data_IF_378504499131
#
_entry.id   IF_378504499131
#
_cell.length_a   1.000
_cell.length_b   1.000
_cell.length_c   1.000
_cell.angle_alpha   90.00
_cell.angle_beta   90.00
_cell.angle_gamma   90.00
#
_symmetry.space_group_name_H-M   'P 1'
#
loop_
_entity.id
_entity.type
_entity.pdbx_description
1 polymer ?
#
# COMPACT_ATOMS: atom_id res chain seq x y z
N UNK A 1 -1.46 -20.85 19.62
CA UNK A 1 -2.68 -21.21 19.05
C UNK A 1 -2.83 -22.24 17.78
N UNK A 2 -4.19 -23.26 17.53
CA UNK A 2 -3.90 -23.96 16.49
C UNK A 2 -4.59 -22.65 15.32
N UNK A 3 -3.68 -23.26 14.32
CA UNK A 3 -3.96 -21.62 13.09
C UNK A 3 -5.51 -22.50 12.40
N UNK A 4 -6.23 -22.30 13.00
CA UNK A 4 -7.61 -22.84 12.03
C UNK A 4 -7.66 -21.70 10.79
N UNK A 5 -7.15 -22.31 9.75
CA UNK A 5 -7.27 -21.92 7.97
C UNK A 5 -8.53 -21.11 7.82
N UNK A 6 -8.69 -20.01 7.88
CA UNK A 6 -9.59 -19.00 7.69
C UNK A 6 -9.39 -17.94 6.51
N UNK A 7 -8.75 -18.13 5.78
CA UNK A 7 -8.73 -17.33 4.35
C UNK A 7 -8.54 -17.97 3.27
N UNK A 8 -9.01 -17.92 2.53
CA UNK A 8 -9.22 -18.53 0.96
C UNK A 8 -7.82 -17.88 0.00
N UNK A 9 -8.22 -18.59 -0.87
CA UNK A 9 -7.24 -17.71 -1.91
C UNK A 9 -7.83 -16.73 -2.40
N UNK A 10 -8.81 -16.47 -2.45
CA UNK A 10 -9.28 -15.29 -3.11
C UNK A 10 -9.49 -14.18 -2.02
N UNK A 11 -9.81 -14.52 -1.13
CA UNK A 11 -9.40 -13.57 0.43
C UNK A 11 -8.06 -13.05 -0.03
N UNK A 12 -7.13 -13.65 0.41
CA UNK A 12 -5.46 -13.44 -0.27
C UNK A 12 -5.66 -12.77 -0.94
N UNK A 13 -5.82 -12.55 -1.77
CA UNK A 13 -6.15 -12.15 -3.57
C UNK A 13 -6.26 -10.57 -3.34
N UNK A 14 -7.71 -10.42 -2.76
CA UNK A 14 -7.99 -9.32 -2.42
C UNK A 14 -7.54 -8.54 -1.47
N UNK A 15 -6.77 -9.16 -0.36
CA UNK A 15 -6.07 -8.29 0.77
C UNK A 15 -5.26 -8.14 0.45
N UNK A 16 -4.27 -8.20 -0.72
CA UNK A 16 -2.74 -8.33 -0.92
C UNK A 16 -3.73 -6.75 -2.22
N UNK A 17 -4.28 -6.87 -2.81
CA UNK A 17 -4.59 -5.91 -3.61
C UNK A 17 -5.31 -4.30 -3.32
N UNK A 18 -5.91 -4.49 -1.83
CA UNK A 18 -6.46 -3.48 -1.19
C UNK A 18 -5.33 -2.48 -0.26
N UNK A 19 -4.61 -3.72 0.03
CA UNK A 19 -3.36 -3.71 0.73
C UNK A 19 -2.33 -2.52 0.34
N UNK A 20 -2.32 -3.09 -1.49
CA UNK A 20 -1.71 -2.00 -1.89
C UNK A 20 -1.98 -0.56 -2.51
N UNK A 21 -3.07 -0.76 -2.61
CA UNK A 21 -3.78 0.18 -4.20
C UNK A 21 -3.84 1.86 -3.09
N UNK A 22 -4.01 1.45 -1.85
CA UNK A 22 -4.02 3.11 -0.89
C UNK A 22 -4.36 4.33 -1.60
N UNK A 23 -3.01 4.88 -1.15
CA UNK A 23 -2.84 6.44 -1.29
C UNK A 23 -1.72 6.18 -2.85
N UNK A 24 -1.52 5.37 -3.47
CA UNK A 24 -0.51 5.47 -4.67
C UNK A 24 -1.43 5.12 -5.52
N UNK A 25 -2.71 4.98 -5.89
CA UNK A 25 -3.50 5.29 -6.73
C UNK A 25 -3.47 6.81 -7.29
N UNK A 26 -3.56 7.26 -6.56
CA UNK A 26 -4.48 8.99 -7.01
C UNK A 26 -2.95 9.64 -7.06
N UNK A 27 -1.57 9.56 -6.46
CA UNK A 27 -0.26 10.01 -6.87
C UNK A 27 0.83 9.77 -7.72
N UNK A 28 0.32 8.14 -7.49
CA UNK A 28 1.45 7.65 -8.82
C UNK A 28 2.04 7.87 -10.05
N UNK A 29 0.60 8.34 -10.66
CA UNK A 29 0.96 8.95 -12.01
C UNK A 29 1.57 10.55 -12.01
N UNK A 30 0.81 11.35 -11.17
CA UNK A 30 1.90 12.73 -10.89
C UNK A 30 3.55 12.19 -11.26
N UNK A 31 3.46 11.37 -10.11
CA UNK A 31 4.93 11.22 -9.64
C UNK A 31 6.10 10.92 -11.06
N UNK A 32 5.30 9.68 -11.44
CA UNK A 32 6.24 9.09 -12.60
C UNK A 32 6.05 10.14 -13.85
N UNK A 33 5.40 11.13 -14.30
CA UNK A 33 5.26 11.99 -14.92
C UNK A 33 5.98 13.35 -15.05
N UNK A 34 6.50 13.45 -13.59
CA UNK A 34 7.32 14.26 -13.39
C UNK A 34 8.47 13.55 -13.10
N UNK A 35 8.84 12.26 -13.43
CA UNK A 35 10.45 11.67 -13.21
C UNK A 35 10.53 11.14 -14.72
N UNK A 36 9.91 11.07 -15.33
CA UNK A 36 9.87 10.52 -17.06
C UNK A 36 8.59 10.38 -18.05
N UNK A 37 8.11 11.44 -17.47
CA UNK A 37 7.13 12.21 -18.76
C UNK A 37 5.68 10.72 -19.08
N UNK A 38 6.31 10.80 -20.49
CA UNK A 38 5.46 10.04 -20.98
C UNK A 38 5.60 8.15 -20.34
N UNK A 39 7.15 8.18 -20.36
CA UNK A 39 7.78 6.64 -20.37
C UNK A 39 6.98 6.40 -18.65
N UNK A 40 6.90 7.18 -17.66
CA UNK A 40 6.68 6.64 -16.79
C UNK A 40 6.22 5.28 -16.24
N UNK A 41 5.24 4.77 -17.06
CA UNK A 41 5.05 3.73 -17.29
C UNK A 41 6.54 2.17 -16.96
N UNK A 42 6.97 2.89 -17.66
CA UNK A 42 8.35 1.60 -17.53
C UNK A 42 8.74 1.63 -16.15
N UNK A 43 8.53 2.09 -15.30
CA UNK A 43 8.77 2.63 -13.68
C UNK A 43 8.15 1.41 -13.12
N UNK A 44 6.33 1.30 -13.65
CA UNK A 44 5.64 0.82 -13.01
C UNK A 44 5.82 -0.70 -13.42
N UNK A 45 5.89 -0.95 -14.64
CA UNK A 45 6.71 -2.54 -15.44
C UNK A 45 7.98 -2.71 -13.92
N UNK A 46 8.67 -2.25 -14.26
CA UNK A 46 10.39 -2.13 -14.07
C UNK A 46 10.14 -2.90 -12.43
N UNK A 47 9.11 -2.14 -11.45
CA UNK A 47 8.82 -1.96 -10.53
C UNK A 47 8.28 -2.91 -9.95
N UNK A 48 7.30 -3.84 -10.36
CA UNK A 48 6.07 -4.95 -10.69
C UNK A 48 7.02 -6.45 -10.80
N UNK A 49 8.04 -6.02 -11.69
CA UNK A 49 9.12 -7.23 -11.79
C UNK A 49 10.04 -7.35 -10.66
N UNK A 50 10.29 -6.14 -10.09
CA UNK A 50 11.47 -6.48 -8.72
C UNK A 50 10.76 -7.09 -7.95
N UNK A 51 9.84 -7.11 -7.64
CA UNK A 51 8.74 -7.13 -6.47
C UNK A 51 8.14 -8.27 -6.61
N UNK A 52 8.35 -9.36 -7.62
CA UNK A 52 7.78 -10.61 -8.13
C UNK A 52 8.55 -11.64 -7.37
N UNK A 53 10.19 -11.32 -7.38
CA UNK A 53 10.73 -12.07 -6.41
C UNK A 53 10.75 -12.34 -5.42
N UNK A 54 10.41 -11.34 -4.86
CA UNK A 54 10.37 -11.04 -3.08
C UNK A 54 8.82 -11.73 -2.60
N UNK A 55 7.81 -11.31 -3.37
CA UNK A 55 6.53 -12.49 -3.67
C UNK A 55 6.44 -14.03 -3.61
N UNK A 56 7.75 -14.34 -4.38
CA UNK A 56 7.93 -15.42 -4.40
C UNK A 56 8.51 -15.88 -2.76
N UNK A 57 9.60 -15.10 -2.75
CA UNK A 57 10.72 -15.66 -1.31
C UNK A 57 10.13 -15.59 -0.30
N UNK A 58 8.54 -14.83 -0.04
CA UNK A 58 7.51 -15.24 0.80
C UNK A 58 7.42 -16.10 1.02
N UNK A 59 6.35 -16.35 0.02
CA UNK A 59 5.73 -17.45 -0.35
C UNK A 59 6.28 -18.37 -0.03
N UNK A 60 7.38 -18.69 -0.53
CA UNK A 60 8.75 -19.59 -0.49
C UNK A 60 8.64 -20.15 0.93
N UNK A 61 9.04 -19.07 2.26
CA UNK A 61 9.59 -19.17 3.25
C UNK A 61 8.73 -19.92 4.22
N UNK A 62 7.33 -19.58 3.53
CA UNK A 62 5.96 -20.04 4.29
C UNK A 62 5.69 -21.92 3.70
N UNK A 63 6.02 -22.27 2.46
CA UNK A 63 5.65 -23.05 2.26
C UNK A 63 6.84 -24.23 2.46
N UNK A 64 8.15 -24.12 3.04
CA UNK A 64 9.39 -24.66 3.39
C UNK A 64 8.52 -24.99 4.93
N UNK A 65 8.28 -23.58 5.73
CA UNK A 65 7.87 -23.90 7.13
C UNK A 65 6.28 -24.30 7.25
N UNK A 66 5.90 -25.15 7.39
CA UNK A 66 4.50 -25.30 7.05
C UNK A 66 3.51 -25.35 8.76
N UNK A 67 2.65 -24.89 8.90
CA UNK A 67 2.37 -24.59 10.35
C UNK A 67 2.53 -23.63 11.17
N UNK A 68 3.28 -22.54 10.60
CA UNK A 68 4.62 -21.76 11.53
C UNK A 68 4.06 -19.98 11.27
N UNK A 69 4.18 -19.34 12.05
CA UNK A 69 3.50 -17.96 11.67
C UNK A 69 4.82 -17.31 11.65
N UNK A 70 5.16 -16.38 11.07
CA UNK A 70 6.16 -15.27 10.88
C UNK A 70 7.03 -15.24 11.92
N UNK A 71 6.53 -15.22 13.35
CA UNK A 71 7.45 -14.81 14.37
C UNK A 71 8.43 -15.84 15.03
N UNK A 72 7.44 -17.30 14.86
CA UNK A 72 8.05 -18.89 14.94
C UNK A 72 9.49 -18.84 13.95
N UNK A 73 8.91 -18.61 12.36
CA UNK A 73 10.14 -18.73 11.55
C UNK A 73 10.94 -17.97 11.62
N UNK A 74 10.74 -16.57 11.69
CA UNK A 74 11.82 -15.78 12.25
C UNK A 74 12.90 -15.99 13.19
N UNK A 75 12.18 -16.50 14.88
CA UNK A 75 13.32 -17.02 15.83
C UNK A 75 13.91 -18.06 15.88
N UNK A 76 13.09 -18.91 14.81
CA UNK A 76 13.88 -20.55 14.75
C UNK A 76 15.16 -19.94 13.16
N UNK A 77 15.07 -19.31 12.77
CA UNK A 77 15.75 -19.07 11.26
C UNK A 77 17.08 -17.73 11.54
N UNK A 78 16.55 -17.02 12.81
CA UNK A 78 17.46 -15.71 13.12
C UNK A 78 18.07 -16.14 14.20
N UNK A 79 17.55 -16.72 14.78
CA UNK A 79 17.58 -16.73 16.27
C UNK A 79 16.85 -15.22 17.27
N UNK A 80 16.57 -15.64 18.78
CA UNK A 80 16.04 -14.60 18.85
C UNK A 80 16.35 -12.98 19.24
N UNK A 81 17.36 -12.70 19.42
CA UNK A 81 18.37 -11.65 19.36
C UNK A 81 18.25 -11.03 18.23
N UNK A 82 18.53 -11.43 16.76
CA UNK A 82 19.01 -10.99 16.07
C UNK A 82 16.99 -10.77 15.01
N UNK A 83 16.34 -11.51 15.53
CA UNK A 83 14.80 -11.61 15.03
C UNK A 83 14.12 -10.57 15.60
N UNK A 84 14.49 -10.22 17.23
CA UNK A 84 13.93 -8.64 17.73
C UNK A 84 14.27 -7.80 17.07
N UNK A 85 15.59 -7.55 17.14
CA UNK A 85 16.29 -6.19 16.07
C UNK A 85 15.53 -6.12 15.03
N UNK A 86 15.09 -7.05 14.14
CA UNK A 86 14.33 -7.28 13.08
C UNK A 86 12.83 -6.83 13.32
N UNK A 87 12.36 -7.33 13.84
CA UNK A 87 11.15 -7.14 14.25
C UNK A 87 10.94 -5.84 15.09
N UNK A 88 11.52 -4.85 15.72
CA UNK A 88 11.71 -3.40 16.24
C UNK A 88 11.62 -2.56 14.73
N UNK A 89 12.76 -2.76 13.59
CA UNK A 89 12.87 -2.37 12.44
C UNK A 89 11.36 -2.44 11.80
N UNK A 90 10.82 -3.46 11.68
CA UNK A 90 10.15 -3.86 10.97
C UNK A 90 8.46 -3.28 11.88
N UNK A 91 8.37 -2.85 12.90
CA UNK A 91 7.86 -2.40 13.76
C UNK A 91 7.49 -0.92 13.63
N UNK A 92 9.11 -0.04 13.68
CA UNK A 92 8.93 0.87 12.99
C UNK A 92 8.78 2.11 11.50
N UNK A 93 8.79 0.80 10.85
CA UNK A 93 8.40 0.78 9.34
C UNK A 93 7.03 1.26 9.47
N UNK A 94 6.60 -0.21 10.41
CA UNK A 94 4.80 0.21 10.17
C UNK A 94 4.12 1.49 10.80
N UNK A 95 4.88 1.89 11.65
CA UNK A 95 4.32 3.09 12.70
C UNK A 95 4.56 4.40 11.62
N UNK A 96 6.09 4.41 10.80
CA UNK A 96 5.88 5.74 9.70
C UNK A 96 4.88 5.46 8.94
N UNK A 97 4.86 4.12 8.53
CA UNK A 97 4.01 3.67 7.14
C UNK A 97 2.59 3.92 7.37
N UNK A 98 1.96 3.83 8.57
CA UNK A 98 0.61 4.21 8.89
C UNK A 98 0.48 5.87 9.13
N UNK A 99 1.47 6.50 9.57
CA UNK A 99 1.82 7.89 10.34
C UNK A 99 2.02 8.55 8.56
N UNK A 100 2.86 8.20 7.96
CA UNK A 100 2.37 8.79 6.40
C UNK A 100 1.12 8.69 5.35
N UNK A 101 0.55 7.92 5.34
CA UNK A 101 -0.94 7.34 5.04
C UNK A 101 -1.87 8.58 5.40
N UNK A 102 -2.43 8.37 7.07
CA UNK A 102 -3.09 9.16 7.50
C UNK A 102 -2.67 11.33 7.19
N UNK A 103 -1.30 11.20 7.22
CA UNK A 103 -1.10 12.38 7.33
C UNK A 103 -1.25 12.77 5.58
N UNK A 104 -1.11 12.40 4.75
CA UNK A 104 -1.19 12.27 3.45
C UNK A 104 -2.75 12.45 3.33
N UNK A 105 -3.53 11.70 3.50
CA UNK A 105 -5.24 11.48 3.92
C UNK A 105 -5.40 12.92 4.34
N UNK A 106 -5.34 13.50 5.31
CA UNK A 106 -5.84 14.54 6.48
C UNK A 106 -5.45 15.57 5.02
N UNK A 107 -4.47 16.10 4.68
CA UNK A 107 -4.25 16.85 3.66
C UNK A 107 -4.99 16.73 2.35
N UNK A 108 -5.00 15.70 1.54
CA UNK A 108 -5.79 15.68 0.64
C UNK A 108 -7.56 15.66 0.97
N UNK A 109 -7.90 15.00 2.04
CA UNK A 109 -9.35 15.23 2.68
C UNK A 109 -9.25 17.28 3.00
N UNK A 110 -8.54 17.70 3.37
CA UNK A 110 -8.44 18.79 3.27
C UNK A 110 -8.55 19.90 2.13
N UNK A 111 -7.92 19.49 1.86
CA UNK A 111 -7.18 19.90 -0.12
C UNK A 111 -8.49 20.15 -0.52
N UNK A 112 -9.66 18.83 -0.61
CA UNK A 112 -10.52 18.39 -2.15
C UNK A 112 -11.86 18.15 -1.33
N UNK A 113 -12.35 17.74 -0.09
CA UNK A 113 -13.59 17.66 0.75
C UNK A 113 -13.29 18.67 1.82
N UNK A 114 -13.13 19.33 2.71
CA UNK A 114 -13.59 19.46 3.79
C UNK A 114 -12.22 20.56 4.28
N UNK A 115 -12.52 21.67 3.63
CA UNK A 115 -11.75 22.69 3.68
C UNK A 115 -11.74 23.94 4.63
N UNK A 116 -12.73 23.31 5.78
CA UNK A 116 -12.91 24.32 6.94
C UNK A 116 -12.05 23.22 8.29
N UNK A 117 -12.05 21.87 7.98
CA UNK A 117 -12.03 20.99 9.21
C UNK A 117 -10.24 20.84 9.64
N UNK A 118 -9.78 21.34 10.78
CA UNK A 118 -8.54 20.77 10.92
C UNK A 118 -7.88 19.76 10.54
N UNK A 119 -6.84 19.15 9.92
CA UNK A 119 -6.17 18.26 9.77
C UNK A 119 -6.24 17.11 11.35
N UNK A 120 -5.70 17.84 12.51
CA UNK A 120 -6.03 16.86 13.52
C UNK A 120 -7.07 16.14 13.67
N UNK A 121 -8.04 17.28 13.63
CA UNK A 121 -9.51 16.38 13.90
C UNK A 121 -9.84 14.84 13.16
N UNK A 122 -9.20 14.90 11.52
CA UNK A 122 -9.42 14.59 10.53
C UNK A 122 -8.41 13.21 10.59
N UNK A 123 -7.04 13.28 11.16
CA UNK A 123 -5.89 12.24 11.70
C UNK A 123 -6.60 10.94 13.04
N UNK A 124 -6.94 12.21 13.84
CA UNK A 124 -7.43 11.90 15.45
C UNK A 124 -8.88 10.73 14.89
N UNK A 125 -9.50 10.87 14.22
CA UNK A 125 -10.77 10.47 13.46
C UNK A 125 -10.46 9.12 12.87
N UNK A 126 -9.44 9.42 11.75
CA UNK A 126 -9.50 8.10 10.68
C UNK A 126 -8.97 7.19 11.63
N UNK A 127 -7.60 7.54 12.83
CA UNK A 127 -6.67 6.34 13.03
C UNK A 127 -7.60 5.47 14.38
N UNK A 128 -8.99 6.40 15.08
CA UNK A 128 -9.46 6.17 16.04
C UNK A 128 -10.59 4.91 15.51
N UNK A 129 -11.20 5.16 14.43
CA UNK A 129 -11.94 4.15 13.50
C UNK A 129 -10.96 3.24 13.10
N UNK A 130 -9.94 3.59 12.76
CA UNK A 130 -9.13 2.51 12.12
C UNK A 130 -8.51 0.64 13.28
N UNK A 131 -8.52 1.26 15.05
CA UNK A 131 -8.50 0.64 15.54
C UNK A 131 -9.38 -0.41 15.73
N UNK A 132 -10.74 0.14 15.13
CA UNK A 132 -12.02 -1.05 15.57
C UNK A 132 -11.36 -2.30 14.22
N UNK A 133 -11.00 -2.06 12.91
CA UNK A 133 -11.04 -3.49 12.21
C UNK A 133 -9.67 -3.62 12.40
N UNK A 134 -8.55 -2.86 12.42
CA UNK A 134 -7.09 -3.53 13.02
C UNK A 134 -7.11 -4.58 14.34
N UNK A 135 -8.28 -4.21 15.09
CA UNK A 135 -8.17 -4.81 16.56
C UNK A 135 -8.47 -6.34 16.11
N UNK A 136 -8.99 -6.72 14.66
CA UNK A 136 -9.96 -7.93 14.29
C UNK A 136 -8.37 -8.51 14.03
N UNK A 137 -8.36 -9.97 13.93
CA UNK A 137 -7.47 -10.97 13.02
C UNK A 137 -7.52 -10.72 11.69
N UNK A 138 -6.46 -11.13 11.15
CA UNK A 138 -5.91 -10.94 9.41
C UNK A 138 -7.04 -11.63 8.68
N UNK A 139 -8.01 -12.58 8.92
CA UNK A 139 -8.97 -12.86 8.41
C UNK A 139 -10.43 -12.45 8.25
N UNK A 140 -10.78 -11.59 9.20
CA UNK A 140 -11.72 -11.03 9.50
C UNK A 140 -11.50 -9.22 8.30
N UNK A 141 -9.98 -8.92 8.27
CA UNK A 141 -9.23 -7.70 7.52
C UNK A 141 -9.48 -8.47 5.91
N UNK A 142 -9.04 -9.52 5.99
CA UNK A 142 -9.06 -10.63 4.03
C UNK A 142 -10.85 -10.30 3.88
N UNK A 143 -11.50 -10.25 4.81
CA UNK A 143 -13.11 -10.38 4.27
C UNK A 143 -13.26 -8.76 4.25
N UNK A 144 -12.60 -8.21 5.09
CA UNK A 144 -12.88 -6.65 4.12
C UNK A 144 -12.43 -6.31 3.19
N UNK A 145 -11.04 -6.53 3.09
CA UNK A 145 -10.47 -6.11 1.79
C UNK A 145 -11.39 -7.27 0.46
N UNK A 146 -12.13 -8.04 0.44
CA UNK A 146 -12.67 -8.94 -0.41
C UNK A 146 -14.06 -7.92 -1.15
N UNK A 147 -14.08 -7.35 -0.06
CA UNK A 147 -15.50 -6.54 0.13
C UNK A 147 -15.04 -4.83 -0.56
N UNK A 148 -13.76 -4.50 -0.60
CA UNK A 148 -13.62 -3.13 -0.78
C UNK A 148 -12.76 -3.36 -2.26
N UNK A 149 -12.25 -4.74 -2.37
CA UNK A 149 -11.51 -5.17 -3.99
C UNK A 149 -12.68 -4.71 -5.05
N UNK A 150 -13.65 -5.01 -5.30
CA UNK A 150 -14.75 -4.36 -6.10
C UNK A 150 -14.80 -2.98 -6.14
N UNK A 151 -14.77 -2.73 -5.19
CA UNK A 151 -14.60 -0.83 -5.25
C UNK A 151 -13.42 -0.15 -5.63
N UNK A 152 -12.24 -0.79 -5.11
CA UNK A 152 -11.00 -0.33 -6.25
C UNK A 152 -11.41 -0.61 -7.81
N UNK A 153 -12.03 -1.63 -8.39
CA UNK A 153 -11.66 -2.12 -9.77
C UNK A 153 -13.25 -1.03 -10.35
N UNK A 154 -14.10 -0.84 -9.63
CA UNK A 154 -15.15 0.38 -9.94
C UNK A 154 -14.57 1.87 -9.91
N UNK A 155 -13.56 1.98 -8.91
CA UNK A 155 -12.83 3.70 -8.59
C UNK A 155 -12.07 3.75 -10.03
N UNK A 156 -10.97 2.64 -10.54
CA UNK A 156 -10.38 2.46 -11.40
C UNK A 156 -11.18 2.84 -12.33
N UNK A 157 -12.01 2.21 -12.39
CA UNK A 157 -13.21 2.04 -13.63
C UNK A 157 -13.93 3.52 -14.67
N UNK A 158 -14.12 4.32 -12.97
CA UNK A 158 -14.53 5.40 -13.04
C UNK A 158 -14.05 6.77 -13.47
N UNK A 159 -12.40 6.84 -12.66
CA UNK A 159 -11.57 7.28 -13.76
C UNK A 159 -11.30 7.22 -15.19
N UNK A 160 -11.43 5.90 -15.42
CA UNK A 160 -10.74 6.38 -16.91
C UNK A 160 -12.39 6.70 -17.90
N UNK A 161 -13.48 6.24 -17.24
CA UNK A 161 -14.49 6.03 -18.47
C UNK A 161 -15.10 7.79 -18.33
N UNK A 162 -15.13 8.34 -16.78
CA UNK A 162 -15.25 9.82 -17.33
C UNK A 162 -14.16 10.80 -17.49
N UNK A 163 -12.94 10.14 -17.99
CA UNK A 163 -11.46 10.71 -18.86
C UNK A 163 -11.97 10.81 -20.12
N UNK A 164 -13.29 9.80 -20.63
CA UNK A 164 -13.03 9.38 -22.36
C UNK A 164 -13.06 10.47 -22.94
N UNK A 165 -14.49 11.21 -22.60
CA UNK A 165 -14.67 12.45 -23.79
C UNK A 165 -13.52 13.58 -23.38
N UNK A 166 -12.25 13.69 -22.73
CA UNK A 166 -11.70 14.73 -23.12
C UNK A 166 -10.33 14.67 -23.14
N UNK A 167 -10.14 12.99 -23.07
CA UNK A 167 -9.28 12.64 -23.58
C UNK A 167 -8.43 12.47 -24.99
N UNK A 168 -7.14 13.07 -24.86
CA UNK A 168 -6.19 13.52 -26.08
C UNK A 168 -5.45 12.54 -25.66
N UNK A 169 -5.07 11.13 -26.45
CA UNK A 169 -4.27 10.33 -26.99
C UNK A 169 -3.02 10.42 -27.54
N UNK A 170 -3.10 11.44 -28.07
CA UNK A 170 -1.71 12.27 -28.97
C UNK A 170 -0.15 12.24 -27.85
N UNK A 171 -1.55 12.72 -26.38
CA UNK A 171 -0.08 13.21 -25.56
C UNK A 171 0.62 11.61 -25.10
N UNK A 172 0.16 10.42 -25.20
CA UNK A 172 1.01 8.99 -24.76
C UNK A 172 2.23 9.17 -25.79
N UNK A 173 2.18 10.03 -27.10
CA UNK A 173 3.38 9.44 -27.86
C UNK A 173 4.05 10.89 -28.00
N UNK A 174 5.21 11.05 -28.87
CA UNK A 174 5.97 9.46 -29.19
C UNK A 174 6.68 9.01 -27.63
N UNK A 175 6.92 8.30 -27.43
CA UNK A 175 7.52 7.17 -26.07
C UNK A 175 8.81 7.46 -26.29
N UNK A 176 9.80 6.90 -25.42
CA UNK A 176 10.94 6.31 -25.17
C UNK A 176 11.69 7.66 -25.66
N UNK A 177 11.42 8.83 -24.95
CA UNK A 177 12.16 10.17 -25.17
C UNK A 177 12.64 10.94 -24.01
N UNK A 178 12.54 9.98 -22.66
CA UNK A 178 12.94 10.67 -21.56
C UNK A 178 13.92 10.27 -20.85
N UNK A 179 14.55 10.61 -20.26
CA UNK A 179 15.90 10.45 -19.63
C UNK A 179 16.37 9.52 -19.19
N UNK A 180 16.69 8.14 -18.88
CA UNK A 180 16.56 6.87 -18.56
C UNK A 180 17.90 6.87 -17.40
N UNK A 181 18.28 7.70 -17.59
CA UNK A 181 19.21 7.93 -16.03
C UNK A 181 18.15 8.39 -14.95
N UNK A 182 17.17 8.80 -15.03
CA UNK A 182 16.37 8.99 -14.14
C UNK A 182 15.55 7.75 -13.79
N UNK A 183 16.04 6.95 -14.13
CA UNK A 183 14.86 5.39 -14.24
C UNK A 183 15.01 4.95 -12.76
N UNK A 184 16.44 5.30 -11.73
CA UNK A 184 16.92 4.46 -10.45
C UNK A 184 15.78 5.29 -9.70
N UNK A 185 16.16 6.79 -9.43
CA UNK A 185 14.90 7.53 -8.57
C UNK A 185 13.47 7.35 -9.19
N UNK A 186 13.17 6.81 -9.72
CA UNK A 186 11.79 6.20 -10.46
C UNK A 186 11.42 5.05 -9.42
N UNK A 187 12.28 4.28 -9.62
CA UNK A 187 11.99 2.83 -9.01
C UNK A 187 12.05 3.44 -7.46
N UNK A 188 12.63 3.80 -7.54
CA UNK A 188 12.57 4.33 -5.65
C UNK A 188 10.65 4.59 -5.10
N UNK A 189 11.00 5.83 -6.20
CA UNK A 189 9.26 6.06 -6.16
C UNK A 189 8.15 5.40 -6.11
N UNK A 190 8.38 4.52 -7.14
CA UNK A 190 7.21 3.26 -7.79
C UNK A 190 6.86 2.44 -6.19
N UNK A 191 8.59 2.17 -6.07
CA UNK A 191 8.27 0.57 -5.17
C UNK A 191 7.53 1.25 -4.28
N UNK A 192 7.59 2.75 -3.58
CA UNK A 192 6.54 2.54 -1.88
C UNK A 192 4.98 2.28 -2.64
N UNK A 193 4.82 3.13 -3.92
CA UNK A 193 3.53 2.90 -4.07
C UNK A 193 2.92 1.05 -4.07
N UNK A 194 3.74 0.65 -4.32
CA UNK A 194 3.66 -0.98 -4.20
C UNK A 194 3.50 -1.57 -2.84
N UNK A 195 4.11 -0.94 -2.02
CA UNK A 195 4.05 -1.52 -0.31
C UNK A 195 2.65 -1.54 0.13
N UNK A 196 2.62 -2.94 0.97
CA UNK A 196 1.13 -3.51 1.30
C UNK A 196 1.49 -4.72 1.33
N UNK A 197 2.36 -5.68 0.10
CA UNK A 197 2.19 -6.87 0.04
C UNK A 197 2.86 -7.57 1.20
N UNK A 198 3.67 -6.98 1.90
CA UNK A 198 3.97 -7.47 3.26
C UNK A 198 3.14 -7.93 4.23
N UNK A 199 2.09 -7.38 4.15
CA UNK A 199 0.23 -8.38 4.42
C UNK A 199 0.40 -9.71 4.37
N UNK A 200 1.34 -10.14 3.31
CA UNK A 200 1.49 -11.94 2.97
C UNK A 200 2.41 -12.58 4.58
N UNK A 201 3.31 -11.67 4.79
CA UNK A 201 4.07 -12.36 6.21
C UNK A 201 2.76 -12.57 7.34
N UNK A 202 1.82 -12.10 7.27
CA UNK A 202 1.10 -12.09 8.35
C UNK A 202 -0.05 -12.75 7.91
N UNK A 203 -0.64 -12.81 6.99
CA UNK A 203 -1.71 -13.79 6.48
C UNK A 203 -1.44 -15.41 5.82
N UNK A 204 -0.55 -15.28 5.28
CA UNK A 204 0.12 -16.92 4.90
C UNK A 204 -0.19 -17.86 5.80
N UNK A 205 0.50 -17.93 7.10
CA UNK A 205 0.31 -18.78 8.10
C UNK A 205 -1.18 -19.50 8.44
N UNK A 206 -2.19 -18.36 7.76
CA UNK A 206 -3.99 -18.62 7.81
C UNK A 206 -4.51 -18.87 6.35
N UNK A 207 -3.88 -19.11 5.33
CA UNK A 207 -4.69 -19.59 3.71
C UNK A 207 -4.65 -20.95 4.19
N UNK A 208 -5.86 -21.73 3.47
CA UNK A 208 -6.44 -22.62 3.30
C UNK A 208 -5.84 -23.36 2.34
N UNK A 209 -5.32 -22.83 1.12
CA UNK A 209 -4.94 -23.59 -0.18
C UNK A 209 -3.87 -23.03 -0.08
N UNK A 210 -2.45 -23.60 0.64
CA UNK A 210 -1.00 -22.93 0.01
C UNK A 210 -0.73 -23.33 -1.03
N UNK A 211 -0.90 -24.21 -2.03
CA UNK A 211 -0.63 -24.41 -3.69
C UNK A 211 -1.20 -23.32 -3.93
N UNK A 212 -2.11 -22.82 -3.59
CA UNK A 212 -2.76 -21.54 -4.33
C UNK A 212 -2.13 -20.41 -3.55
N UNK A 213 -1.46 -20.35 -3.19
CA UNK A 213 -1.15 -18.59 -2.39
C UNK A 213 -0.47 -17.90 -2.82
N UNK A 214 0.77 -19.18 -3.85
CA UNK A 214 1.82 -17.95 -4.86
C UNK A 214 0.97 -17.68 -6.18
N UNK A 215 -0.10 -18.16 -6.81
CA UNK A 215 -0.68 -17.68 -8.02
C UNK A 215 -2.07 -16.73 -7.39
N UNK A 216 -2.21 -17.06 -6.50
CA UNK A 216 -2.71 -15.39 -6.19
C UNK A 216 -2.45 -14.25 -5.81
N UNK A 217 -0.91 -14.09 -5.31
CA UNK A 217 -0.22 -13.27 -4.53
C UNK A 217 0.14 -12.91 -6.43
N UNK A 218 0.43 -13.62 -7.07
CA UNK A 218 0.97 -13.20 -8.23
C UNK A 218 0.10 -12.31 -8.81
N UNK A 219 -1.37 -12.99 -9.14
CA UNK A 219 -2.38 -12.06 -9.91
C UNK A 219 -2.85 -11.53 -9.25
N UNK A 220 -2.42 -10.50 -7.69
CA UNK A 220 -2.64 -10.09 -7.32
C UNK A 220 -1.90 -8.88 -7.71
N UNK A 221 -0.91 -9.14 -7.39
CA UNK A 221 0.29 -8.33 -8.51
C UNK A 221 -0.01 -7.64 -9.64
N UNK A 222 -0.25 -8.52 -10.76
CA UNK A 222 -0.61 -8.38 -11.73
C UNK A 222 -1.67 -7.30 -11.66
N UNK A 223 -2.84 -7.35 -11.26
CA UNK A 223 -4.09 -6.73 -10.98
C UNK A 223 -3.46 -5.37 -10.62
N UNK A 224 -2.77 -5.36 -9.42
CA UNK A 224 -2.41 -3.90 -9.18
C UNK A 224 -1.43 -3.13 -10.25
N UNK A 225 -0.57 -3.84 -11.02
CA UNK A 225 0.05 -3.19 -12.17
C UNK A 225 -0.89 -2.66 -13.47
N UNK A 226 -1.24 -3.80 -13.63
CA UNK A 226 -2.68 -3.56 -14.57
C UNK A 226 -3.47 -1.59 -14.11
N UNK A 227 -4.18 -2.06 -13.15
CA UNK A 227 -4.60 -0.57 -12.07
C UNK A 227 -3.75 0.52 -12.49
N UNK A 228 -2.44 0.41 -11.98
CA UNK A 228 -1.66 1.17 -12.33
C UNK A 228 -1.32 2.21 -13.81
N UNK A 229 -1.38 1.02 -14.48
CA UNK A 229 -1.04 1.47 -15.81
C UNK A 229 -2.21 2.08 -16.69
N UNK A 230 -3.10 1.50 -16.10
CA UNK A 230 -4.20 2.34 -16.43
C UNK A 230 -4.71 3.63 -15.79
N UNK A 231 -4.23 3.96 -14.74
CA UNK A 231 -4.72 4.94 -13.86
C UNK A 231 -3.64 5.92 -14.82
N UNK A 232 -2.66 5.57 -14.90
CA UNK A 232 -1.27 6.80 -15.79
C UNK A 232 -1.73 6.86 -16.56
N UNK A 233 -1.79 5.54 -17.58
CA UNK A 233 -2.54 6.41 -18.93
C UNK A 233 -3.55 7.37 -19.25
N UNK A 234 -4.09 6.79 -17.96
CA UNK A 234 -5.43 8.02 -18.22
C UNK A 234 -4.95 9.28 -17.27
N UNK A 235 -4.21 9.09 -16.73
CA UNK A 235 -3.47 10.77 -16.36
C UNK A 235 -2.93 11.44 -17.84
N UNK A 236 -2.16 10.82 -18.54
CA UNK A 236 -1.28 11.76 -19.57
C UNK A 236 -2.70 11.62 -20.48
N UNK A 237 -3.48 11.40 -21.08
CA UNK A 237 -4.14 11.76 -21.62
C UNK A 237 -5.03 13.01 -21.74
N UNK A 238 -4.99 12.93 -20.01
CA UNK A 238 -5.09 14.57 -19.70
C UNK A 238 -3.91 15.37 -19.54
N UNK A 239 -2.67 15.24 -20.17
CA UNK A 239 -1.40 15.96 -19.95
C UNK A 239 -1.42 17.55 -19.82
N UNK A 240 -2.62 18.06 -20.84
CA UNK A 240 -2.66 19.40 -20.46
C UNK A 240 -2.62 20.00 -19.47
N UNK A 241 -3.97 19.61 -18.94
CA UNK A 241 -4.94 19.89 -17.92
C UNK A 241 -3.32 19.65 -16.22
N UNK A 242 -2.79 18.64 -16.10
CA UNK A 242 -1.12 18.71 -15.49
C UNK A 242 -0.47 20.06 -15.57
N UNK A 243 0.14 20.07 -16.98
CA UNK A 243 0.55 21.48 -17.45
C UNK A 243 0.44 22.62 -16.90
N UNK A 244 -1.21 23.11 -17.84
CA UNK A 244 -1.65 24.24 -16.70
C UNK A 244 -1.60 24.54 -16.02
N UNK A 245 -2.17 23.90 -14.44
CA UNK A 245 -2.34 24.09 -13.78
C UNK A 245 -1.82 23.66 -12.45
N UNK A 246 -0.13 22.82 -12.76
CA UNK A 246 0.53 22.88 -11.52
C UNK A 246 0.48 21.70 -10.63
N UNK A 247 -0.53 21.00 -11.23
CA UNK A 247 -1.46 20.31 -9.48
C UNK A 247 -0.76 18.95 -9.52
N UNK A 248 -0.24 18.53 -8.44
CA UNK A 248 0.05 17.06 -8.42
C UNK A 248 -0.88 15.85 -8.17
N UNK A 249 -2.04 16.49 -8.21
CA UNK A 249 -3.61 15.24 -8.10
C UNK A 249 -3.96 15.10 -9.31
N UNK A 250 -3.78 15.11 -10.65
CA UNK A 250 -4.66 15.31 -11.94
C UNK A 250 -5.59 14.23 -11.72
N UNK A 251 -5.61 13.20 -11.29
CA UNK A 251 -7.10 12.45 -11.36
C UNK A 251 -7.95 13.51 -10.40
N UNK A 252 -7.86 13.43 -9.33
CA UNK A 252 -9.05 14.50 -8.58
C UNK A 252 -8.98 15.54 -9.45
N UNK A 253 -8.59 16.42 -10.22
CA UNK A 253 -8.78 17.68 -11.05
C UNK A 253 -10.09 17.11 -11.95
N UNK A 254 -9.49 15.81 -12.69
CA UNK A 254 -10.48 15.32 -13.77
C UNK A 254 -11.84 14.95 -12.86
N UNK A 255 -11.81 14.48 -11.32
CA UNK A 255 -13.11 14.27 -11.17
C UNK A 255 -13.97 15.83 -11.28
N UNK A 256 -13.15 16.48 -10.66
CA UNK A 256 -13.29 18.04 -10.73
C UNK A 256 -14.34 18.67 -11.81
N UNK A 257 -13.16 18.21 -13.12
CA UNK A 257 -13.57 19.59 -14.00
C UNK A 257 -14.96 18.51 -15.02
N UNK A 258 -15.44 17.34 -14.53
CA UNK A 258 -16.53 16.82 -14.86
C UNK A 258 -17.49 16.78 -14.59
N UNK A 259 -18.37 18.26 -14.60
CA UNK A 259 -19.90 18.11 -14.71
C UNK A 259 -20.42 17.16 -15.51
N UNK A 260 -21.98 16.29 -14.70
CA UNK A 260 -22.09 15.85 -15.71
C UNK A 260 -23.99 16.31 -16.07
N UNK A 261 -23.94 17.25 -16.90
CA UNK A 261 -25.04 17.63 -17.14
C UNK A 261 -25.98 17.04 -17.19
N UNK A 262 -27.48 17.22 -15.85
CA UNK A 262 -28.63 16.41 -16.48
C UNK A 262 -28.56 15.36 -15.72
N UNK A 263 -27.58 14.90 -14.57
CA UNK A 263 -27.39 13.90 -13.61
C UNK A 263 -27.74 14.40 -12.30
N UNK A 264 -28.44 14.02 -11.36
CA UNK A 264 -28.49 14.13 -10.05
C UNK A 264 -27.30 14.18 -9.09
N UNK A 265 -25.81 14.46 -9.33
CA UNK A 265 -24.82 14.19 -8.82
C UNK A 265 -23.78 15.44 -9.63
N UNK A 266 -23.69 16.21 -9.14
CA UNK A 266 -23.49 17.58 -9.47
C UNK A 266 -21.59 17.71 -8.86
N UNK A 267 -21.64 16.96 -7.75
CA UNK A 267 -20.27 16.97 -6.67
C UNK A 267 -20.08 15.60 -6.95
N UNK A 268 -19.11 15.47 -8.02
CA UNK A 268 -18.08 13.39 -8.56
C UNK A 268 -17.30 13.38 -7.38
N UNK A 269 -16.15 14.91 -7.33
CA UNK A 269 -15.21 14.90 -6.04
C UNK A 269 -15.20 14.78 -4.93
N UNK A 270 -16.69 14.67 -4.71
CA UNK A 270 -16.81 14.04 -2.78
C UNK A 270 -16.99 12.78 -2.99
N UNK A 271 -17.90 12.29 -3.84
CA UNK A 271 -18.09 10.68 -3.76
C UNK A 271 -16.77 9.71 -4.22
N UNK A 272 -16.20 10.62 -5.30
CA UNK A 272 -14.73 10.01 -5.71
C UNK A 272 -13.93 10.17 -4.26
N UNK A 273 -13.49 10.91 -3.44
CA UNK A 273 -13.17 11.46 -2.71
C UNK A 273 -13.54 10.59 -1.20
N UNK A 274 -14.68 10.13 -1.03
CA UNK A 274 -15.34 8.97 -0.05
C UNK A 274 -14.83 7.57 -0.51
N UNK A 275 -14.97 7.38 -1.51
CA UNK A 275 -14.46 6.11 -1.83
C UNK A 275 -13.35 5.66 -1.78
N UNK A 276 -12.27 6.88 -1.94
CA UNK A 276 -10.75 7.14 -1.83
C UNK A 276 -10.67 6.71 0.00
N UNK A 277 -11.52 7.49 0.62
CA UNK A 277 -11.20 7.15 2.30
C UNK A 277 -10.91 5.55 2.46
N UNK A 278 -12.00 4.38 1.57
CA UNK A 278 -12.63 3.68 2.15
C UNK A 278 -11.10 3.13 1.28
N UNK A 279 -11.03 3.39 0.48
CA UNK A 279 -9.08 2.58 -0.11
C UNK A 279 -8.42 2.95 0.61
N UNK A 280 -8.20 3.47 0.93
CA UNK A 280 -6.75 4.44 2.15
C UNK A 280 -6.91 2.95 3.38
N UNK A 281 -8.19 2.94 3.83
CA UNK A 281 -8.77 2.36 5.46
C UNK A 281 -8.31 1.00 4.70
N UNK A 282 -8.66 0.46 3.83
CA UNK A 282 -8.13 -1.08 3.25
C UNK A 282 -6.11 -0.91 3.55
N UNK A 283 -5.72 -0.13 3.49
CA UNK A 283 -4.36 -0.12 3.46
C UNK A 283 -3.99 -0.15 4.46
N UNK A 284 -4.29 0.91 5.05
CA UNK A 284 -3.87 1.41 6.65
C UNK A 284 -4.24 -0.10 7.93
N UNK A 285 -5.77 -0.61 7.28
CA UNK A 285 -5.96 -1.29 8.69
C UNK A 285 -5.07 -3.04 8.90
N UNK A 286 -4.46 -3.24 7.81
CA UNK A 286 -3.51 -4.34 7.55
C UNK A 286 -2.57 -3.79 8.03
N UNK A 287 -1.64 -2.63 7.51
CA UNK A 287 -0.62 -2.06 8.38
C UNK A 287 -0.40 -2.10 10.03
N UNK A 288 -1.73 -1.06 10.23
CA UNK A 288 -1.81 -1.20 11.45
C UNK A 288 -2.19 -2.24 12.79
N UNK A 289 -2.95 -3.82 11.77
CA UNK A 289 -2.83 -5.02 12.44
C UNK A 289 -1.42 -5.24 12.63
N UNK A 290 -0.42 -5.32 11.47
CA UNK A 290 0.93 -5.73 11.72
C UNK A 290 1.47 -5.25 12.83
N UNK A 291 1.69 -3.98 13.07
CA UNK A 291 2.45 -3.02 14.15
C UNK A 291 2.00 -3.36 15.61
N UNK A 292 0.11 -3.85 15.84
CA UNK A 292 -0.01 -4.42 16.78
C UNK A 292 0.56 -5.64 17.01
N UNK A 293 0.48 -6.74 15.84
CA UNK A 293 0.96 -8.11 16.31
C UNK A 293 2.50 -8.49 16.65
N UNK A 294 3.13 -7.16 16.18
CA UNK A 294 4.43 -7.37 16.59
C UNK A 294 4.87 -6.92 17.61
N UNK A 295 4.10 -5.95 18.67
CA UNK A 295 4.13 -5.62 19.76
C UNK A 295 3.87 -6.79 20.47
N UNK A 296 2.41 -7.06 20.49
CA UNK A 296 1.88 -8.29 20.93
C UNK A 296 2.80 -9.66 21.50
N UNK A 297 3.30 -9.83 20.63
CA UNK A 297 4.50 -10.42 19.94
C UNK A 297 5.40 -10.50 20.98
N UNK A 298 6.20 -9.48 20.97
CA UNK A 298 7.57 -8.71 21.93
C UNK A 298 6.93 -8.65 23.52
N UNK A 299 6.17 -7.96 23.54
CA UNK A 299 5.58 -8.25 25.21
C UNK A 299 5.06 -9.78 25.41
N UNK A 300 4.71 -10.65 24.56
CA UNK A 300 4.43 -11.99 24.96
C UNK A 300 2.72 -11.86 25.45
N UNK A 301 2.19 -10.98 24.91
CA UNK A 301 0.76 -10.63 25.01
C UNK A 301 -0.32 -11.31 23.97
N UNK A 302 -1.50 -12.09 24.50
CA UNK A 302 -2.17 -13.17 24.29
C UNK A 302 -3.30 -12.07 23.15
N UNK A 303 -3.04 -10.63 22.91
CA UNK A 303 -4.01 -9.99 22.49
C UNK A 303 -3.22 -8.71 21.84
N UNK A 304 -3.57 -8.08 20.61
CA UNK A 304 -2.75 -7.02 19.88
C UNK A 304 -3.59 -5.65 20.42
N UNK A 305 -4.99 -5.87 20.29
CA UNK A 305 -5.85 -4.78 20.75
C UNK A 305 -5.41 -3.81 21.75
N UNK A 306 -4.84 -3.31 22.49
CA UNK A 306 -4.39 -2.88 23.68
C UNK A 306 -3.53 -2.25 22.67
N UNK A 307 -2.41 -3.06 22.32
CA UNK A 307 -1.08 -2.01 21.48
C UNK A 307 -1.38 -1.19 20.65
N UNK A 308 -2.56 -1.40 19.57
CA UNK A 308 -3.17 -0.13 18.71
C UNK A 308 -3.57 1.09 19.26
N UNK A 309 -4.56 0.74 20.35
CA UNK A 309 -4.66 1.85 21.33
C UNK A 309 -4.09 2.59 21.44
N UNK A 310 -2.61 1.92 22.43
CA UNK A 310 -1.36 2.91 23.01
C UNK A 310 -0.47 3.57 21.68
N UNK A 311 -0.83 3.42 20.19
CA UNK A 311 -0.08 3.58 19.33
C UNK A 311 -0.86 4.87 18.62
N UNK A 312 -2.54 4.98 19.27
CA UNK A 312 -2.98 6.13 18.71
C UNK A 312 -2.05 6.66 18.31
N UNK A 313 -2.34 7.93 20.20
CA UNK A 313 -1.43 9.12 20.28
C UNK A 313 -0.21 9.29 19.07
N UNK A 314 0.73 8.02 19.24
CA UNK A 314 2.22 8.36 18.36
C UNK A 314 2.15 8.51 17.16
N UNK A 315 0.81 7.57 16.15
CA UNK A 315 0.63 7.45 15.28
C UNK A 315 0.35 8.81 14.48
N UNK A 316 -0.65 9.83 15.37
CA UNK A 316 -1.25 11.07 15.72
C UNK A 316 -0.29 11.94 15.81
N UNK A 317 0.93 12.06 16.45
CA UNK A 317 2.09 12.91 16.73
C UNK A 317 2.71 12.99 15.46
N UNK A 318 3.04 11.67 14.90
CA UNK A 318 3.55 11.97 13.74
C UNK A 318 3.30 11.93 12.69
N UNK A 319 2.54 11.88 12.43
CA UNK A 319 1.49 12.35 10.95
C UNK A 319 1.13 14.07 11.37
N UNK A 320 1.54 14.70 12.41
CA UNK A 320 1.42 16.04 12.30
C UNK A 320 2.60 16.53 12.06
N UNK A 321 4.05 16.15 12.61
CA UNK A 321 5.53 16.12 11.98
C UNK A 321 5.20 17.43 10.90
N UNK A 322 4.72 16.77 9.80
CA UNK A 322 5.22 17.72 8.71
C UNK A 322 3.70 18.70 8.74
N UNK A 323 4.74 20.10 8.30
CA UNK A 323 3.65 21.03 8.22
C UNK A 323 2.70 21.19 6.98
N UNK A 324 3.34 20.82 5.76
CA UNK A 324 2.45 20.78 4.93
C UNK A 324 2.93 19.06 3.33
N UNK A 325 2.57 19.09 2.56
CA UNK A 325 2.43 18.20 1.52
C UNK A 325 3.67 18.05 0.87
N UNK A 326 4.80 19.14 1.04
CA UNK A 326 6.15 19.30 0.22
C UNK A 326 7.21 18.53 1.45
N UNK A 327 6.48 19.47 2.59
CA UNK A 327 7.35 18.34 3.78
C UNK A 327 7.46 17.07 4.13
N UNK A 328 5.92 16.56 3.85
CA UNK A 328 5.56 15.25 3.84
C UNK A 328 6.46 14.57 3.07
N UNK A 329 6.42 14.70 1.69
CA UNK A 329 7.36 14.35 0.57
C UNK A 329 8.96 14.23 0.60
N UNK A 330 9.24 15.13 0.97
CA UNK A 330 10.40 15.64 1.15
C UNK A 330 11.19 14.67 2.39
N UNK A 331 10.91 15.10 3.39
CA UNK A 331 11.31 13.95 4.89
C UNK A 331 10.93 13.11 5.35
N UNK A 332 9.54 12.45 5.50
CA UNK A 332 8.70 11.92 6.08
C UNK A 332 8.98 10.17 4.65
N UNK A 333 8.70 10.35 3.66
CA UNK A 333 8.66 9.48 2.32
C UNK A 333 10.12 9.12 2.57
N UNK A 334 11.15 9.81 2.76
CA UNK A 334 12.70 9.42 2.13
C UNK A 334 12.73 8.31 3.58
N UNK A 335 12.53 8.47 5.27
CA UNK A 335 12.66 7.52 5.97
C UNK A 335 11.97 6.58 5.90
N UNK A 336 10.62 6.66 5.52
CA UNK A 336 9.79 5.54 4.89
C UNK A 336 10.37 4.56 3.85
N UNK A 337 11.28 5.28 2.78
CA UNK A 337 11.69 4.52 2.09
C UNK A 337 12.63 3.48 2.35
N UNK A 338 13.54 4.11 3.34
CA UNK A 338 14.49 3.53 3.68
C UNK A 338 14.29 2.27 5.03
N UNK A 339 12.90 2.89 5.52
CA UNK A 339 12.97 1.82 6.64
C UNK A 339 12.25 0.82 5.98
N UNK A 340 11.13 0.73 4.66
CA UNK A 340 10.47 -0.12 3.57
C UNK A 340 11.51 -1.18 3.33
N UNK A 341 12.35 -0.73 2.77
CA UNK A 341 13.70 -1.72 1.70
C UNK A 341 14.37 -2.67 3.10
N UNK A 342 14.70 -2.12 4.06
CA UNK A 342 14.95 -2.35 5.57
C UNK A 342 14.41 -4.06 5.83
N UNK A 343 12.99 -3.31 5.95
CA UNK A 343 12.26 -4.18 6.67
C UNK A 343 10.97 -5.28 5.53
N UNK A 344 10.78 -5.20 4.04
CA UNK A 344 10.18 -5.89 3.24
C UNK A 344 11.29 -6.52 1.97
N UNK A 345 11.93 -5.68 2.04
CA UNK A 345 13.21 -6.47 1.31
C UNK A 345 14.30 -7.19 1.76
N UNK A 346 15.36 -6.70 3.04
CA UNK A 346 16.09 -7.47 3.59
C UNK A 346 15.63 -8.25 4.62
N UNK A 347 14.64 -7.99 5.65
CA UNK A 347 14.63 -9.36 6.01
C UNK A 347 13.67 -10.58 5.77
N UNK A 348 13.36 -10.11 5.05
CA UNK A 348 12.68 -11.79 4.60
C UNK A 348 13.53 -12.34 3.26
N UNK A 349 14.70 -11.70 2.55
CA UNK A 349 15.72 -12.20 2.30
C UNK A 349 16.65 -12.43 3.08
N UNK A 350 17.20 -12.13 4.14
CA UNK A 350 17.45 -13.15 5.43
C UNK A 350 17.15 -13.97 6.19
N UNK A 351 15.55 -14.08 6.33
CA UNK A 351 15.50 -15.25 6.84
C UNK A 351 14.95 -16.26 5.38
N UNK A 352 15.13 -15.87 4.20
CA UNK A 352 15.03 -16.78 3.00
C UNK A 352 16.64 -17.25 2.76
N UNK A 353 17.47 -16.93 3.24
CA UNK A 353 18.75 -17.44 2.61
C UNK A 353 19.72 -18.48 4.09
N UNK A 354 19.30 -17.85 5.40
CA UNK A 354 19.87 -18.21 6.47
C UNK A 354 18.57 -19.52 6.79
N UNK A 355 17.82 -19.46 6.10
CA UNK A 355 16.42 -20.44 6.22
C UNK A 355 16.63 -21.84 5.24
N UNK A 356 17.67 -21.51 4.24
CA UNK A 356 17.86 -22.51 3.03
C UNK A 356 18.97 -23.29 3.89
N UNK A 357 19.98 -21.89 4.12
CA UNK A 357 21.66 -22.92 4.86
C UNK A 357 21.37 -24.18 5.61
N UNK A 358 20.49 -23.12 6.88
CA UNK A 358 20.15 -24.13 7.88
C UNK A 358 19.62 -25.43 7.54
N UNK A 359 18.76 -25.72 6.70
CA UNK A 359 18.24 -26.72 5.81
C UNK A 359 19.40 -27.48 5.84
N UNK A 360 20.10 -27.36 4.18
CA UNK A 360 21.02 -28.12 3.97
C UNK A 360 21.79 -28.85 4.52
N UNK A 361 22.32 -28.18 5.78
CA UNK A 361 23.08 -29.01 6.96
C UNK A 361 22.67 -29.72 7.88
N UNK A 362 21.36 -30.05 7.78
CA UNK A 362 20.30 -30.55 8.37
C UNK A 362 20.01 -32.10 7.67
N UNK A 363 19.53 -31.90 6.59
CA UNK A 363 19.85 -33.33 5.48
C UNK A 363 21.20 -33.37 5.28
#
# INVERSE_FOLDING_TARGET
MKNDLKISHIQLRALIISAVIGVGIISLPNDLANILEKDGWILIVLSALLIFPIIFMINHIFKINPGKDYFQIGEETLGKVIFTICKLLFLAYLIVYCSYEVAILSQLIKAFLLHITPVEIIIFLFVLTSVYISSMEIDIIARAGYFIYPIILIFAGIFFFISLPTADFSNVLPAFQSNFKNIPRGIVSTFFSFTGFEVLLFALPYVEDKKKALKSSMIALGIITFIYLLMFFTTLTQFYLKQLQGQNFSLVMIAKTVDLPGYFLQNLDGVVMAIWILVVFATFAPAFFGAGKILSNTFRTKSHKYFLLGLVPVIYYLALVPKDYIELQRDMLKILNILSFLSIVVIPFLIFIVGIIKRRIKA
#
